data_IF_478894226114
#
_entry.id   IF_478894226114
#
_cell.length_a   1.000
_cell.length_b   1.000
_cell.length_c   1.000
_cell.angle_alpha   90.00
_cell.angle_beta   90.00
_cell.angle_gamma   90.00
#
_symmetry.space_group_name_H-M   'P 1'
#
loop_
_entity.id
_entity.type
_entity.pdbx_description
1 polymer ?
#
# COMPACT_ATOMS: atom_id res chain seq x y z
N UNK A 1 4.41 -11.66 10.66
CA UNK A 1 4.01 -13.26 11.23
C UNK A 1 3.60 -14.09 9.51
N UNK A 2 2.40 -13.43 8.68
CA UNK A 2 2.02 -14.31 7.71
C UNK A 2 2.97 -14.58 6.54
N UNK A 3 4.10 -13.30 6.26
CA UNK A 3 4.81 -13.43 5.49
C UNK A 3 6.12 -14.69 5.76
N UNK A 4 6.31 -14.69 7.08
CA UNK A 4 6.87 -15.88 7.39
C UNK A 4 6.80 -17.32 7.30
N UNK A 5 5.19 -17.60 7.76
CA UNK A 5 4.77 -18.73 7.66
C UNK A 5 4.75 -19.22 5.86
N UNK A 6 4.31 -18.37 5.07
CA UNK A 6 4.18 -18.22 3.86
C UNK A 6 5.44 -18.77 2.92
N UNK A 7 6.78 -18.00 3.71
CA UNK A 7 8.50 -18.43 3.10
C UNK A 7 8.77 -19.74 3.90
N UNK A 8 7.94 -20.18 5.41
CA UNK A 8 8.42 -21.66 5.51
C UNK A 8 7.76 -22.73 5.04
N UNK A 9 6.69 -22.51 4.44
CA UNK A 9 6.15 -23.18 3.72
C UNK A 9 6.54 -23.17 1.68
N UNK A 10 6.52 -22.55 1.56
CA UNK A 10 7.57 -22.66 0.59
C UNK A 10 8.88 -23.73 0.15
N UNK A 11 9.53 -23.49 1.27
CA UNK A 11 10.70 -23.84 1.20
C UNK A 11 10.66 -25.25 1.71
N UNK A 12 9.53 -25.39 2.47
CA UNK A 12 9.16 -27.21 2.60
C UNK A 12 8.88 -27.83 1.20
N UNK A 13 8.65 -27.45 0.09
CA UNK A 13 8.00 -27.52 -1.09
C UNK A 13 9.58 -28.51 -1.40
N UNK A 14 9.50 -29.85 -2.12
CA UNK A 14 10.45 -30.35 -2.75
C UNK A 14 11.01 -29.43 -4.04
N UNK A 15 9.90 -28.94 -4.98
CA UNK A 15 9.67 -28.30 -6.43
C UNK A 15 9.44 -27.13 -6.29
N UNK A 16 9.81 -26.63 -6.81
CA UNK A 16 9.05 -25.14 -6.68
C UNK A 16 8.69 -24.65 -7.72
N UNK A 17 7.64 -23.90 -7.82
CA UNK A 17 7.61 -22.65 -9.45
C UNK A 17 7.83 -21.59 -9.35
N UNK A 18 7.69 -21.31 -10.67
CA UNK A 18 8.36 -19.94 -10.72
C UNK A 18 7.78 -18.39 -9.60
N UNK A 19 6.60 -18.71 -9.32
CA UNK A 19 6.30 -17.42 -8.69
C UNK A 19 7.07 -18.00 -7.03
N UNK A 20 7.20 -19.46 -6.69
CA UNK A 20 7.82 -19.54 -4.96
C UNK A 20 9.03 -19.11 -5.52
N UNK A 21 9.85 -19.32 -6.47
CA UNK A 21 11.44 -18.60 -6.99
C UNK A 21 11.40 -17.43 -6.66
N UNK A 22 10.59 -16.65 -7.30
CA UNK A 22 10.62 -15.19 -7.50
C UNK A 22 10.24 -14.55 -5.86
N UNK A 23 9.42 -15.09 -5.34
CA UNK A 23 8.74 -15.04 -4.19
C UNK A 23 10.09 -14.86 -2.86
N UNK A 24 10.56 -16.18 -2.83
CA UNK A 24 12.08 -16.45 -2.08
C UNK A 24 13.07 -15.37 -2.25
N UNK A 25 13.17 -15.11 -3.77
CA UNK A 25 14.48 -13.94 -4.00
C UNK A 25 13.93 -12.95 -3.55
N UNK A 26 12.87 -11.98 -3.44
CA UNK A 26 12.24 -11.29 -2.72
C UNK A 26 11.96 -10.72 -1.72
N UNK A 27 11.61 -12.01 -0.80
CA UNK A 27 11.26 -12.13 0.73
C UNK A 27 12.23 -11.38 1.82
N UNK A 28 13.43 -11.51 1.65
CA UNK A 28 14.26 -11.20 2.68
C UNK A 28 14.09 -9.77 2.89
N UNK A 29 14.27 -8.74 1.55
CA UNK A 29 14.09 -7.49 1.12
C UNK A 29 12.77 -6.83 1.50
N UNK A 30 12.35 -7.54 0.79
CA UNK A 30 10.30 -7.24 1.57
C UNK A 30 10.04 -7.49 2.84
N UNK A 31 10.79 -8.32 3.37
CA UNK A 31 10.33 -8.24 4.88
C UNK A 31 11.18 -7.30 5.88
N UNK A 32 12.02 -7.13 5.44
CA UNK A 32 13.34 -6.34 6.52
C UNK A 32 12.54 -5.16 6.25
N UNK A 33 12.16 -4.53 5.18
CA UNK A 33 11.12 -3.29 4.70
C UNK A 33 10.40 -3.01 5.72
N UNK A 34 9.70 -4.30 5.57
CA UNK A 34 8.56 -3.98 5.90
C UNK A 34 8.55 -4.00 8.24
N UNK A 35 9.31 -4.48 8.29
CA UNK A 35 9.78 -4.56 9.68
C UNK A 35 10.09 -3.13 10.06
N UNK A 36 11.25 -2.98 9.17
CA UNK A 36 11.39 -1.81 9.76
C UNK A 36 10.75 -0.03 9.80
N UNK A 37 9.55 -0.09 8.87
CA UNK A 37 8.23 0.45 8.68
C UNK A 37 7.58 0.60 9.51
N UNK A 38 7.53 -1.13 10.44
CA UNK A 38 6.43 -0.97 11.39
C UNK A 38 7.41 -0.33 12.36
N UNK A 39 8.48 -0.74 12.97
CA UNK A 39 9.44 0.15 13.89
C UNK A 39 9.54 1.28 13.99
N UNK A 40 9.33 1.82 12.77
CA UNK A 40 9.42 3.24 12.81
C UNK A 40 8.21 4.12 12.71
N UNK A 41 6.51 3.47 12.10
CA UNK A 41 5.40 3.67 13.02
C UNK A 41 5.25 3.92 14.46
N UNK A 42 5.88 2.70 15.38
CA UNK A 42 5.80 2.17 16.64
C UNK A 42 6.53 3.88 17.30
N UNK A 43 7.52 4.15 17.07
CA UNK A 43 8.00 5.33 17.41
C UNK A 43 8.10 6.35 16.96
N UNK A 44 7.01 6.64 15.68
CA UNK A 44 6.65 8.06 15.28
C UNK A 44 5.04 8.59 15.98
N UNK A 45 4.82 9.61 15.64
CA UNK A 45 3.74 10.28 15.87
C UNK A 45 2.47 9.51 15.65
N UNK A 46 2.34 8.37 14.98
CA UNK A 46 1.37 7.22 14.06
C UNK A 46 0.60 7.30 15.19
N UNK A 47 0.76 6.83 16.11
CA UNK A 47 -0.19 6.18 16.92
C UNK A 47 -1.26 7.38 17.60
N UNK A 48 -0.32 8.59 18.09
CA UNK A 48 -0.96 9.74 18.60
C UNK A 48 -2.05 9.56 17.19
N UNK A 49 -1.88 10.60 16.15
CA UNK A 49 -2.39 10.72 15.12
C UNK A 49 -3.64 9.87 15.09
N UNK A 50 -3.36 8.68 15.09
CA UNK A 50 -4.46 7.24 15.05
C UNK A 50 -5.71 7.70 16.47
N UNK A 51 -4.94 8.10 17.53
CA UNK A 51 -6.10 8.42 19.05
C UNK A 51 -6.27 9.55 18.81
N UNK A 52 -5.79 10.87 18.23
CA UNK A 52 -6.34 12.11 17.69
C UNK A 52 -7.42 11.56 16.97
N UNK A 53 -7.41 11.33 15.90
CA UNK A 53 -8.32 10.94 15.10
C UNK A 53 -9.69 10.00 15.22
N UNK A 54 -9.27 9.28 16.12
CA UNK A 54 -10.64 8.23 16.91
C UNK A 54 -10.93 9.01 17.54
N UNK A 55 -10.25 10.16 18.50
CA UNK A 55 -11.35 11.24 19.38
C UNK A 55 -12.46 11.98 18.65
N UNK A 56 -11.75 12.41 17.39
CA UNK A 56 -12.57 13.48 16.61
C UNK A 56 -13.52 12.71 16.14
N UNK A 57 -13.40 11.57 16.02
CA UNK A 57 -14.98 10.96 15.02
C UNK A 57 -14.28 10.91 13.76
N UNK A 58 -13.11 11.05 13.56
CA UNK A 58 -12.95 11.50 11.92
C UNK A 58 -13.07 9.91 11.37
N UNK A 59 -13.45 9.59 10.14
CA UNK A 59 -14.46 8.69 9.20
C UNK A 59 -13.50 8.32 8.61
N UNK A 60 -13.29 6.94 8.30
CA UNK A 60 -12.49 6.84 6.65
C UNK A 60 -13.68 6.11 5.60
N UNK A 61 -14.03 6.08 4.52
CA UNK A 61 -14.09 5.33 3.55
C UNK A 61 -14.01 3.95 3.46
N UNK A 62 -12.65 3.44 3.46
CA UNK A 62 -11.78 2.47 4.33
C UNK A 62 -11.64 1.69 2.71
N UNK A 63 -12.21 1.82 1.76
CA UNK A 63 -12.03 1.27 0.65
C UNK A 63 -12.11 2.81 -0.73
N UNK A 64 -11.84 3.71 -0.80
CA UNK A 64 -11.61 4.97 -1.65
C UNK A 64 -10.63 4.73 -2.47
N UNK A 65 -11.02 4.54 -3.95
CA UNK A 65 -10.59 4.63 -4.74
C UNK A 65 -11.20 4.80 -6.04
N UNK A 66 -10.38 4.56 -7.61
CA UNK A 66 -11.40 5.08 -8.32
C UNK A 66 -12.53 4.41 -9.55
N UNK A 67 -12.73 3.11 -8.42
CA UNK A 67 -14.22 1.45 -9.03
C UNK A 67 -15.29 2.33 -8.44
N UNK A 68 -14.64 3.18 -7.08
CA UNK A 68 -16.09 3.83 -6.43
C UNK A 68 -15.96 5.31 -6.27
N UNK A 69 -15.77 5.71 -7.58
CA UNK A 69 -16.25 7.19 -7.46
C UNK A 69 -16.99 7.24 -9.67
N UNK A 70 -18.27 7.59 -9.27
CA UNK A 70 -19.10 7.73 -10.29
C UNK A 70 -18.62 9.28 -10.99
N UNK A 71 -18.01 9.11 -12.17
CA UNK A 71 -17.96 10.62 -12.06
C UNK A 71 -19.23 11.32 -13.16
N UNK A 72 -20.02 12.16 -12.91
CA UNK A 72 -21.22 12.97 -13.20
C UNK A 72 -21.27 13.96 -14.06
N UNK A 73 -21.92 14.79 -14.53
CA UNK A 73 -21.99 16.00 -15.32
C UNK A 73 -21.19 17.09 -14.57
N UNK A 74 -21.58 17.27 -13.60
CA UNK A 74 -20.87 18.48 -13.13
C UNK A 74 -20.35 18.39 -11.15
N UNK A 75 -20.36 16.58 -10.92
CA UNK A 75 -20.15 15.97 -10.04
C UNK A 75 -19.69 14.92 -9.90
N UNK A 76 -18.94 14.48 -8.47
CA UNK A 76 -18.81 12.87 -8.78
C UNK A 76 -19.26 12.28 -7.20
N UNK A 77 -20.06 11.39 -7.51
CA UNK A 77 -20.66 10.35 -6.53
C UNK A 77 -19.57 9.50 -5.91
N UNK A 78 -19.73 9.55 -4.74
CA UNK A 78 -19.09 8.19 -3.84
C UNK A 78 -19.73 7.11 -3.40
N UNK A 79 -19.22 5.63 -3.63
CA UNK A 79 -20.09 4.78 -3.51
C UNK A 79 -19.38 3.38 -2.59
N UNK A 80 -20.37 2.57 -2.52
CA UNK A 80 -19.90 1.56 -1.50
C UNK A 80 -18.86 1.73 -0.72
N UNK A 81 -19.74 2.26 0.67
CA UNK A 81 -19.46 2.25 1.70
C UNK A 81 -19.38 1.57 3.04
N UNK A 82 -19.58 0.51 2.75
CA UNK A 82 -19.49 -0.55 3.38
C UNK A 82 -17.90 -1.15 4.79
N UNK A 83 -16.91 -0.75 4.33
CA UNK A 83 -15.64 -1.07 5.04
C UNK A 83 -15.77 0.73 5.68
N UNK A 84 -16.43 1.43 5.87
CA UNK A 84 -16.52 2.81 6.49
C UNK A 84 -16.39 2.48 7.80
N UNK A 85 -15.33 3.14 8.97
CA UNK A 85 -14.74 3.00 10.06
C UNK A 85 -14.33 4.42 10.34
N UNK A 86 -13.91 4.24 11.39
CA UNK A 86 -13.10 5.24 12.64
C UNK A 86 -11.67 4.97 12.41
N UNK A 87 -10.99 6.36 11.63
CA UNK A 87 -9.51 5.95 11.56
C UNK A 87 -8.93 7.36 10.71
N UNK A 88 -7.60 7.38 10.78
CA UNK A 88 -7.23 8.21 10.33
C UNK A 88 -7.29 8.42 8.94
N UNK A 89 -7.73 10.08 8.76
CA UNK A 89 -8.60 10.86 7.38
C UNK A 89 -7.90 10.19 6.40
N UNK A 90 -5.81 10.35 6.11
CA UNK A 90 -5.31 11.01 5.22
C UNK A 90 -5.40 8.88 4.57
N UNK A 91 -5.47 8.25 5.27
CA UNK A 91 -5.59 6.53 4.92
C UNK A 91 -6.20 6.62 3.49
N UNK A 92 -7.75 7.67 3.17
CA UNK A 92 -8.36 6.84 2.07
C UNK A 92 -7.36 7.24 1.33
N UNK A 93 -7.16 8.85 1.27
CA UNK A 93 -5.80 9.43 0.04
C UNK A 93 -4.58 8.61 -0.08
N UNK A 94 -4.00 7.97 0.86
CA UNK A 94 -3.20 7.02 1.00
C UNK A 94 -3.28 5.31 -0.17
N UNK A 95 -4.75 5.81 -0.27
CA UNK A 95 -5.33 4.25 -0.50
C UNK A 95 -5.64 4.26 -1.87
N UNK A 96 -5.95 5.66 -2.28
CA UNK A 96 -6.13 6.49 -3.87
C UNK A 96 -4.57 6.35 -4.24
N UNK A 97 -4.14 7.12 -3.59
CA UNK A 97 -2.73 7.51 -4.27
C UNK A 97 -1.93 6.48 -5.07
N UNK A 98 -2.01 5.22 -3.56
CA UNK A 98 -1.15 3.91 -4.32
C UNK A 98 -1.60 3.56 -5.35
N UNK A 99 -2.95 3.14 -5.52
CA UNK A 99 -4.30 2.43 -6.27
C UNK A 99 -3.72 3.22 -7.82
N UNK A 100 -3.78 4.74 -7.75
CA UNK A 100 -3.47 5.77 -8.96
C UNK A 100 -1.81 5.48 -10.06
N UNK A 101 -0.93 5.45 -8.47
CA UNK A 101 0.66 5.24 -9.25
C UNK A 101 0.85 4.16 -9.15
N UNK A 102 0.51 2.87 -8.70
CA UNK A 102 0.41 1.18 -8.99
C UNK A 102 -0.13 0.79 -10.45
N UNK A 103 -1.28 1.98 -10.69
CA UNK A 103 -1.34 1.83 -13.02
C UNK A 103 -1.07 3.13 -13.63
N UNK A 104 -0.10 4.04 -12.59
CA UNK A 104 0.78 4.84 -13.66
C UNK A 104 2.18 4.79 -13.65
N UNK A 105 2.45 3.47 -13.05
CA UNK A 105 4.00 3.26 -13.08
C UNK A 105 4.91 4.24 -12.20
N UNK A 106 4.56 4.77 -11.45
CA UNK A 106 4.61 5.47 -9.78
C UNK A 106 5.70 6.95 -10.81
N UNK A 107 4.90 7.10 -11.58
CA UNK A 107 5.18 7.95 -12.76
C UNK A 107 4.89 9.37 -11.79
N UNK A 108 6.41 10.26 -11.44
CA UNK A 108 6.43 11.52 -10.51
C UNK A 108 5.76 12.56 -10.54
N UNK A 109 4.93 12.79 -11.68
CA UNK A 109 4.19 14.26 -12.16
C UNK A 109 2.78 13.86 -11.97
N UNK A 110 2.43 12.48 -11.83
CA UNK A 110 0.86 11.99 -11.83
C UNK A 110 1.21 12.31 -9.85
N UNK A 111 1.21 11.72 -9.19
CA UNK A 111 1.64 11.15 -7.99
C UNK A 111 1.96 13.13 -7.22
N UNK A 112 2.52 14.04 -7.99
CA UNK A 112 2.67 15.09 -7.26
C UNK A 112 1.62 16.18 -7.64
N UNK A 113 0.85 16.05 -8.64
CA UNK A 113 -0.40 16.66 -9.14
C UNK A 113 -1.83 16.07 -8.28
N UNK A 114 -1.78 14.94 -7.99
CA UNK A 114 -2.87 14.33 -6.85
C UNK A 114 -2.70 14.72 -5.73
N UNK A 115 -1.16 14.67 -4.86
CA UNK A 115 -0.87 15.48 -3.79
C UNK A 115 -1.59 16.92 -3.70
N UNK A 116 -0.97 17.50 -4.80
CA UNK A 116 -1.36 19.17 -4.76
C UNK A 116 -2.76 19.21 -4.42
N UNK A 117 -3.63 18.54 -5.72
CA UNK A 117 -4.96 18.93 -5.63
C UNK A 117 -5.45 18.42 -3.87
N UNK A 118 -5.19 17.85 -3.76
CA UNK A 118 -5.59 16.92 -2.34
C UNK A 118 -4.89 18.39 -0.98
N UNK A 119 -3.64 18.71 -1.23
CA UNK A 119 -3.29 19.72 -0.30
C UNK A 119 -3.64 21.06 -0.42
N UNK A 120 -3.99 21.13 -1.94
CA UNK A 120 -5.66 22.73 -1.97
C UNK A 120 -6.66 22.64 -1.28
N UNK A 121 -7.45 21.83 -0.51
CA UNK A 121 -8.46 21.36 0.29
C UNK A 121 -8.16 21.26 1.51
N UNK A 122 -7.19 20.29 1.98
CA UNK A 122 -6.94 19.71 2.60
C UNK A 122 -5.41 19.97 3.17
N UNK A 123 -4.85 20.71 3.68
CA UNK A 123 -3.08 20.87 4.07
C UNK A 123 -2.94 19.68 4.83
N UNK A 124 -1.72 19.28 4.47
CA UNK A 124 -1.25 17.74 5.71
C UNK A 124 -0.20 18.39 6.74
N UNK A 125 -0.28 17.63 7.37
CA UNK A 125 0.25 18.25 8.64
C UNK A 125 1.59 17.22 8.34
N UNK A 126 3.12 17.50 9.41
CA UNK A 126 4.19 17.22 9.06
C UNK A 126 3.88 15.45 9.59
N UNK A 127 3.17 15.02 10.86
CA UNK A 127 2.64 13.89 11.04
C UNK A 127 1.76 13.08 9.97
N UNK A 128 0.78 13.67 9.71
CA UNK A 128 -0.03 12.69 8.44
C UNK A 128 0.86 12.73 7.32
N UNK A 129 1.99 13.87 6.89
CA UNK A 129 3.28 13.22 5.79
C UNK A 129 3.68 12.42 5.87
N UNK A 130 4.19 12.46 7.24
CA UNK A 130 5.14 11.32 7.93
C UNK A 130 4.08 9.75 7.72
N UNK A 131 3.13 9.54 8.56
CA UNK A 131 2.14 8.58 8.33
C UNK A 131 1.86 8.29 7.16
N UNK A 132 1.77 9.22 5.73
CA UNK A 132 1.30 8.55 4.60
C UNK A 132 2.77 8.20 3.84
N UNK A 133 3.54 8.81 3.90
CA UNK A 133 4.80 8.41 3.44
C UNK A 133 5.48 6.80 3.67
N UNK A 134 4.93 6.63 5.29
CA UNK A 134 5.49 5.14 5.46
C UNK A 134 4.40 4.16 5.36
N UNK A 135 3.13 4.34 4.91
CA UNK A 135 2.19 3.79 4.76
C UNK A 135 2.10 3.18 3.59
N UNK A 136 2.53 4.32 2.13
CA UNK A 136 2.59 4.26 1.01
C UNK A 136 4.36 3.35 0.59
N UNK A 137 5.20 3.51 1.74
CA UNK A 137 6.89 2.68 2.01
C UNK A 137 6.02 0.96 2.27
N UNK A 138 5.17 0.81 2.82
CA UNK A 138 5.08 -0.12 3.23
C UNK A 138 4.76 -1.43 1.91
N UNK A 139 5.41 -2.38 2.00
CA UNK A 139 5.16 -3.33 1.03
C UNK A 139 3.89 -4.65 0.75
N UNK A 140 2.66 -3.65 0.92
CA UNK A 140 1.29 -4.09 1.30
C UNK A 140 1.16 -5.06 0.24
N UNK A 141 1.32 -4.59 -1.28
CA UNK A 141 0.83 -5.56 -2.48
C UNK A 141 1.61 -6.76 -2.47
N UNK A 142 3.27 -6.63 -1.87
CA UNK A 142 3.61 -8.23 -1.90
C UNK A 142 3.16 -8.97 -0.86
N UNK A 143 2.51 -8.84 0.31
CA UNK A 143 1.59 -9.53 1.11
C UNK A 143 0.65 -10.05 0.64
N UNK A 144 -0.22 -8.82 -0.32
CA UNK A 144 -1.24 -9.53 -0.42
C UNK A 144 -2.07 -10.05 -1.75
N UNK A 145 -0.43 -10.23 -2.93
CA UNK A 145 0.06 -11.24 -3.55
C UNK A 145 0.70 -12.69 -3.00
N UNK A 146 1.31 -12.41 -2.25
CA UNK A 146 2.05 -13.67 -1.77
C UNK A 146 0.67 -14.90 -0.64
N UNK A 147 -0.32 -13.46 0.30
CA UNK A 147 -1.46 -14.14 1.04
C UNK A 147 -2.19 -14.81 0.08
N UNK A 148 -2.51 -14.02 -1.36
CA UNK A 148 -3.82 -14.96 -2.34
C UNK A 148 -3.23 -15.88 -2.59
N UNK A 149 -1.75 -16.25 -2.89
CA UNK A 149 -0.90 -17.25 -3.29
C UNK A 149 -1.34 -18.63 -2.70
N UNK A 150 -0.87 -18.27 -1.33
CA UNK A 150 -0.62 -19.64 0.20
C UNK A 150 -2.56 -19.76 0.22
N UNK A 151 -3.34 -18.77 -0.12
CA UNK A 151 -4.67 -19.46 0.34
C UNK A 151 -5.39 -19.85 -1.04
N UNK A 152 -4.85 -19.66 -2.32
CA UNK A 152 -5.50 -20.23 -3.27
C UNK A 152 -5.09 -21.88 -3.28
N UNK A 153 -6.10 -22.54 -3.89
CA UNK A 153 -5.80 -23.93 -4.62
C UNK A 153 -4.55 -24.07 -5.34
N UNK A 154 -3.50 -24.21 -4.86
CA UNK A 154 -2.22 -24.73 -5.45
C UNK A 154 -2.12 -25.10 -6.83
N UNK A 155 -3.17 -25.95 -7.18
CA UNK A 155 -2.92 -26.88 -8.69
C UNK A 155 -2.90 -25.84 -9.64
N UNK A 156 -3.89 -24.89 -9.96
CA UNK A 156 -3.36 -23.94 -10.95
C UNK A 156 -2.90 -22.75 -10.41
N UNK A 157 -1.49 -22.58 -10.81
CA UNK A 157 -0.88 -20.92 -10.31
C UNK A 157 -0.93 -20.66 -12.25
N UNK A 158 -1.87 -19.14 -11.98
CA UNK A 158 -1.76 -19.04 -13.15
C UNK A 158 -0.86 -17.65 -13.39
N UNK A 159 -0.13 -17.82 -14.59
CA UNK A 159 0.62 -17.06 -15.00
C UNK A 159 0.30 -15.46 -14.82
N UNK A 160 -1.00 -15.49 -14.67
CA UNK A 160 -1.26 -13.51 -13.93
C UNK A 160 -0.62 -13.80 -12.57
N UNK A 161 -0.93 -14.71 -11.79
CA UNK A 161 -0.01 -14.49 -9.93
C UNK A 161 1.72 -13.76 -10.43
N UNK A 162 2.32 -14.78 -11.31
CA UNK A 162 3.60 -14.59 -11.24
C UNK A 162 3.89 -12.98 -11.71
N UNK A 163 2.88 -12.50 -12.52
CA UNK A 163 3.02 -11.69 -13.67
C UNK A 163 3.07 -10.21 -12.95
N UNK A 164 1.62 -10.76 -11.77
CA UNK A 164 1.37 -9.62 -10.70
C UNK A 164 2.70 -9.48 -9.77
N UNK A 165 3.19 -10.46 -9.40
CA UNK A 165 3.95 -10.13 -8.44
C UNK A 165 5.82 -9.89 -9.20
N UNK A 166 5.79 -10.10 -9.98
CA UNK A 166 6.87 -9.28 -10.97
C UNK A 166 7.01 -8.23 -11.22
N UNK A 167 5.40 -7.40 -12.06
CA UNK A 167 5.45 -5.82 -11.36
C UNK A 167 5.21 -5.31 -10.60
N UNK A 168 5.13 -6.08 -9.36
CA UNK A 168 5.05 -5.64 -7.78
C UNK A 168 6.64 -5.03 -7.34
N UNK A 169 7.65 -6.03 -8.09
CA UNK A 169 8.99 -6.11 -7.40
C UNK A 169 9.54 -5.15 -8.09
N UNK A 170 9.66 -5.04 -9.78
CA UNK A 170 9.53 -3.93 -10.54
C UNK A 170 9.53 -3.00 -10.31
N UNK A 171 8.12 -2.06 -9.70
CA UNK A 171 7.56 -0.92 -9.26
C UNK A 171 8.02 -0.78 -7.96
N UNK A 172 8.42 -1.72 -7.42
CA UNK A 172 9.42 -1.33 -5.95
C UNK A 172 10.32 0.22 -6.09
N UNK A 173 11.60 -0.19 -6.72
CA UNK A 173 11.85 1.08 -6.89
C UNK A 173 11.59 2.39 -7.30
N UNK A 174 10.84 2.37 -8.50
CA UNK A 174 10.41 3.66 -8.61
C UNK A 174 9.15 4.59 -7.71
N UNK A 175 8.46 3.31 -6.65
CA UNK A 175 7.37 4.11 -5.60
C UNK A 175 8.69 4.73 -4.99
N UNK A 176 10.11 3.84 -4.31
CA UNK A 176 10.82 4.32 -3.30
C UNK A 176 11.79 5.84 -4.02
N UNK A 177 11.54 5.71 -5.39
CA UNK A 177 12.21 6.98 -5.66
C UNK A 177 11.11 8.06 -5.82
N UNK A 178 10.15 7.71 -5.74
CA UNK A 178 8.76 8.64 -5.64
C UNK A 178 8.54 9.20 -4.56
N UNK A 179 8.57 8.14 -3.42
CA UNK A 179 8.59 8.76 -2.11
C UNK A 179 9.99 9.76 -1.61
N UNK A 180 10.48 9.76 -1.63
CA UNK A 180 12.17 10.12 -1.37
C UNK A 180 12.39 11.61 -1.79
N UNK A 181 11.03 11.96 -2.86
CA UNK A 181 11.26 12.96 -3.40
C UNK A 181 9.76 13.60 -3.05
N UNK A 182 8.56 13.35 -2.59
CA UNK A 182 7.39 13.73 -2.38
C UNK A 182 7.62 13.95 -0.69
N UNK A 183 7.52 13.02 0.17
CA UNK A 183 8.13 13.01 1.67
C UNK A 183 9.45 13.36 2.22
N UNK A 184 10.01 14.35 3.07
CA UNK A 184 11.02 14.56 3.21
C UNK A 184 11.58 12.70 4.59
N UNK A 185 11.30 12.28 4.32
CA UNK A 185 11.67 10.51 4.64
C UNK A 185 12.98 9.81 4.38
N UNK A 186 13.93 9.93 4.94
CA UNK A 186 14.84 9.15 5.01
C UNK A 186 14.57 7.55 5.34
N UNK A 187 14.20 7.12 4.08
CA UNK A 187 13.79 5.47 3.90
C UNK A 187 14.96 4.73 3.82
#
# INVERSE_FOLDING_TARGET
>A
RELKKIRSFIRSRPVKNDFEILFLENFEKMYRTADDILARMETSGCRKLFEESVSKGSVVHGDYNYHNLIMLRDDIAVTDFEHMHTDIQIKDFCYFLRKAMEKNQWKQKTGQKILEAYEEVRPLSEREKEFAALSLAYPGKFKKIAGSYYRSNKAHLSEKNVEKLQICIRQTEEKYEFLSRIFPLNL
#
